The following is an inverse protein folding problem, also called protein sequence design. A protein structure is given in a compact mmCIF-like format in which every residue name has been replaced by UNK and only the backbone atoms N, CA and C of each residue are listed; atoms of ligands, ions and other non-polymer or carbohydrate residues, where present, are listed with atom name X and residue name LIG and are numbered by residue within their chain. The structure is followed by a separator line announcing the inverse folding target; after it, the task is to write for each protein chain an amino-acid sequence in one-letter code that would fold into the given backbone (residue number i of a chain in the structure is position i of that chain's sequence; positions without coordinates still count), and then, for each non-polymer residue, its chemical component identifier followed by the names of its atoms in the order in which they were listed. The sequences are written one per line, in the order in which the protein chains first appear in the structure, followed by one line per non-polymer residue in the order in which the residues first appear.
data_IF_352027909772
#
_entry.id   IF_352027909772
#
_cell.length_a   1.000
_cell.length_b   1.000
_cell.length_c   1.000
_cell.angle_alpha   90.00
_cell.angle_beta   90.00
_cell.angle_gamma   90.00
#
_symmetry.space_group_name_H-M   'P 1'
#
loop_
_entity.id
_entity.type
_entity.pdbx_description
1 polymer ?
#
# COMPACT_ATOMS: atom_id res chain seq x y z
N UNK A 1 -29.14 2.69 0.44
CA UNK A 1 -29.18 1.61 0.85
C UNK A 1 -29.61 1.51 2.41
N UNK A 2 -29.20 2.70 3.03
CA UNK A 2 -29.92 2.43 4.70
C UNK A 2 -31.32 2.13 4.71
N UNK A 3 -32.54 3.36 3.67
CA UNK A 3 -33.33 3.64 4.33
C UNK A 3 -33.65 1.92 2.87
N UNK A 4 -33.41 1.15 2.47
CA UNK A 4 -34.10 -0.50 1.64
C UNK A 4 -33.20 -1.53 2.96
N UNK A 5 -32.50 -1.18 3.84
CA UNK A 5 -32.80 -2.03 4.64
C UNK A 5 -33.41 -1.95 5.81
N UNK A 6 -33.80 -0.69 6.24
CA UNK A 6 -34.86 0.12 7.27
C UNK A 6 -36.06 -0.63 6.88
N UNK A 7 -36.52 -0.50 5.27
CA UNK A 7 -37.95 -0.80 4.98
C UNK A 7 -37.80 -2.41 5.43
N UNK A 8 -36.67 -3.34 5.29
CA UNK A 8 -36.81 -4.89 5.66
C UNK A 8 -36.74 -4.94 6.87
N UNK A 9 -35.95 -4.59 7.50
CA UNK A 9 -35.86 -4.54 9.21
C UNK A 9 -37.56 -4.79 9.60
N UNK A 10 -38.57 -3.43 9.14
CA UNK A 10 -39.40 -3.63 9.70
C UNK A 10 -40.42 -4.67 9.56
N UNK A 11 -40.37 -5.13 8.29
CA UNK A 11 -40.98 -6.46 8.11
C UNK A 11 -40.37 -7.85 8.39
N UNK A 12 -39.37 -7.90 8.06
CA UNK A 12 -38.61 -9.21 8.61
C UNK A 12 -38.09 -9.77 9.66
N UNK A 13 -38.73 -10.18 10.43
CA UNK A 13 -39.02 -11.20 11.71
C UNK A 13 -37.24 -11.66 11.94
N UNK A 14 -36.54 -12.36 11.04
CA UNK A 14 -35.27 -12.41 11.34
C UNK A 14 -34.60 -11.60 11.55
N UNK A 15 -34.30 -10.38 10.94
CA UNK A 15 -33.85 -9.43 11.72
C UNK A 15 -34.28 -8.24 12.62
N UNK A 16 -35.34 -8.32 12.99
CA UNK A 16 -36.02 -7.96 13.97
C UNK A 16 -35.31 -8.45 15.55
N UNK A 17 -35.76 -10.24 15.60
CA UNK A 17 -34.35 -10.62 16.14
C UNK A 17 -33.40 -10.35 16.47
N UNK A 18 -32.48 -10.84 15.19
CA UNK A 18 -30.85 -10.37 15.50
C UNK A 18 -30.62 -9.31 16.26
N UNK A 19 -31.80 -7.93 16.44
CA UNK A 19 -31.54 -6.60 16.49
C UNK A 19 -32.01 -7.14 18.09
N UNK A 20 -32.24 -8.17 18.57
CA UNK A 20 -32.94 -7.53 19.45
C UNK A 20 -34.40 -7.12 19.73
N UNK A 21 -34.98 -6.50 18.75
CA UNK A 21 -36.69 -5.98 18.48
C UNK A 21 -37.64 -7.17 18.87
N UNK A 22 -38.76 -6.73 19.50
CA UNK A 22 -39.74 -7.32 19.61
C UNK A 22 -40.88 -7.16 18.28
N UNK A 23 -42.10 -7.99 18.20
CA UNK A 23 -42.62 -8.05 16.69
C UNK A 23 -43.50 -6.96 16.81
N UNK A 24 -43.88 -6.06 17.74
CA UNK A 24 -44.57 -4.71 17.84
C UNK A 24 -43.76 -3.31 18.44
N UNK A 25 -42.42 -3.70 18.51
CA UNK A 25 -41.35 -2.87 18.77
C UNK A 25 -41.35 -1.54 17.74
N UNK A 26 -41.12 -0.46 18.26
CA UNK A 26 -41.17 0.62 17.13
C UNK A 26 -39.24 0.49 16.91
N UNK A 27 -39.03 0.49 15.47
CA UNK A 27 -37.38 0.37 14.80
C UNK A 27 -37.15 1.81 14.77
N UNK A 28 -36.08 2.30 14.99
CA UNK A 28 -35.35 3.29 14.89
C UNK A 28 -35.51 4.03 12.98
N UNK A 29 -36.04 5.27 12.62
CA UNK A 29 -35.72 5.37 11.47
C UNK A 29 -34.31 5.62 10.98
N UNK A 30 -34.10 5.35 9.51
CA UNK A 30 -32.72 5.37 9.17
C UNK A 30 -32.07 6.44 9.01
N UNK A 31 -32.70 7.74 9.23
CA UNK A 31 -32.36 9.35 9.75
C UNK A 31 -31.84 9.33 10.90
N UNK A 32 -32.16 8.67 11.68
CA UNK A 32 -31.78 8.28 13.51
C UNK A 32 -30.27 7.88 13.55
N UNK A 33 -30.48 6.73 13.24
CA UNK A 33 -29.03 5.85 12.84
C UNK A 33 -28.06 7.08 11.92
N UNK A 34 -28.25 7.18 10.96
CA UNK A 34 -27.34 8.55 10.00
C UNK A 34 -26.88 9.59 10.56
N UNK A 35 -28.14 9.82 11.16
CA UNK A 35 -27.58 11.54 12.40
C UNK A 35 -26.86 11.00 13.80
N UNK A 36 -26.99 9.44 14.26
CA UNK A 36 -26.08 9.27 15.10
C UNK A 36 -24.72 9.06 14.89
N UNK A 37 -24.50 8.17 13.91
CA UNK A 37 -23.42 8.15 13.26
C UNK A 37 -22.91 9.42 12.53
N UNK A 38 -23.11 10.37 11.98
CA UNK A 38 -22.77 11.57 11.73
C UNK A 38 -22.41 12.73 12.90
N UNK A 39 -23.18 12.52 14.38
CA UNK A 39 -22.95 13.60 14.96
C UNK A 39 -22.99 12.84 16.49
N UNK A 40 -23.28 11.67 17.16
CA UNK A 40 -22.75 11.16 17.92
C UNK A 40 -22.03 10.37 18.47
N UNK A 41 -21.39 9.39 16.99
CA UNK A 41 -19.95 8.65 17.40
C UNK A 41 -18.60 9.36 17.44
N UNK A 42 -18.15 8.90 18.43
CA UNK A 42 -16.49 9.35 18.48
C UNK A 42 -15.79 8.82 17.31
N UNK A 43 -14.46 9.32 17.02
CA UNK A 43 -13.71 8.46 15.73
C UNK A 43 -13.07 7.29 16.88
N UNK A 44 -13.19 7.27 17.62
CA UNK A 44 -12.12 5.99 19.00
C UNK A 44 -13.66 4.80 18.70
N UNK A 45 -14.56 5.05 18.65
CA UNK A 45 -15.50 4.10 18.57
C UNK A 45 -14.99 2.52 17.27
N UNK A 46 -15.21 3.60 16.24
CA UNK A 46 -15.28 2.98 14.52
C UNK A 46 -13.46 2.03 15.14
N UNK A 47 -12.77 2.37 16.19
CA UNK A 47 -11.40 1.72 16.33
C UNK A 47 -11.38 0.63 17.22
N UNK A 48 -11.94 0.74 18.19
CA UNK A 48 -12.92 -0.19 19.24
C UNK A 48 -13.77 -1.44 18.41
N UNK A 49 -14.43 -0.87 17.73
CA UNK A 49 -15.43 -1.83 17.19
C UNK A 49 -14.64 -3.13 16.10
N UNK A 50 -13.61 -2.04 15.09
CA UNK A 50 -12.61 -3.28 14.18
C UNK A 50 -11.79 -3.85 15.63
N UNK A 51 -11.22 -3.28 16.31
CA UNK A 51 -10.16 -4.29 17.22
C UNK A 51 -10.71 -5.60 18.01
N UNK A 52 -12.03 -5.25 18.50
CA UNK A 52 -13.04 -5.81 18.93
C UNK A 52 -13.33 -7.80 18.63
N UNK A 53 -13.46 -7.05 16.87
CA UNK A 53 -14.53 -8.24 16.20
C UNK A 53 -12.76 -8.68 15.79
N UNK A 54 -11.68 -8.30 15.41
CA UNK A 54 -10.01 -8.59 14.79
C UNK A 54 -9.54 -9.62 16.65
N UNK A 55 -10.04 -9.18 17.41
CA UNK A 55 -9.06 -9.72 18.52
C UNK A 55 -10.31 -11.01 18.75
N UNK A 56 -11.67 -10.76 18.48
CA UNK A 56 -12.66 -11.82 18.38
C UNK A 56 -12.10 -13.14 17.25
N UNK A 57 -11.26 -12.59 16.54
CA UNK A 57 -10.81 -13.99 15.40
C UNK A 57 -9.91 -14.46 15.58
N UNK A 58 -8.97 -13.42 16.46
CA UNK A 58 -7.05 -14.18 17.27
C UNK A 58 -7.56 -14.98 18.21
N UNK A 59 -8.45 -14.88 18.83
CA UNK A 59 -8.34 -15.63 19.78
C UNK A 59 -9.18 -16.51 19.74
N UNK A 60 -9.74 -16.48 18.08
CA UNK A 60 -10.75 -18.62 17.63
C UNK A 60 -9.15 -18.83 17.00
N UNK A 61 -7.95 -18.47 16.85
CA UNK A 61 -6.98 -18.96 15.94
C UNK A 61 -7.17 -18.62 13.92
N UNK A 62 -8.25 -17.84 14.09
CA UNK A 62 -8.83 -17.88 12.76
C UNK A 62 -7.87 -16.94 11.89
N UNK A 63 -6.75 -16.03 12.69
CA UNK A 63 -5.81 -15.20 11.86
C UNK A 63 -4.64 -15.46 11.94
N UNK A 64 -3.66 -15.59 10.77
CA UNK A 64 -2.27 -15.85 10.82
C UNK A 64 -1.64 -14.88 10.11
N UNK A 65 -1.24 -13.92 10.74
CA UNK A 65 -0.44 -12.80 10.55
C UNK A 65 0.95 -13.19 9.65
N UNK A 66 1.57 -14.18 9.71
CA UNK A 66 3.07 -14.79 9.51
C UNK A 66 3.35 -14.00 7.84
N UNK A 67 2.40 -13.91 7.38
CA UNK A 67 2.56 -13.43 5.47
C UNK A 67 1.39 -12.44 6.00
N UNK A 68 1.40 -10.75 4.98
CA UNK A 68 0.47 -9.51 5.33
C UNK A 68 0.86 -9.23 3.91
N UNK A 69 -0.65 -8.99 3.58
CA UNK A 69 -0.51 -8.49 1.84
C UNK A 69 -1.00 -6.67 2.61
N UNK A 70 -0.27 -5.93 1.62
CA UNK A 70 -0.66 -4.45 1.62
C UNK A 70 -0.83 -4.11 0.08
N UNK A 71 -1.60 -2.98 0.30
CA UNK A 71 -2.14 -2.44 -1.09
C UNK A 71 -3.38 -1.37 -0.98
N UNK A 72 -3.47 -0.55 -1.63
CA UNK A 72 -4.32 0.50 -1.67
C UNK A 72 -5.39 0.33 -2.89
N UNK A 73 -6.43 1.00 -2.08
CA UNK A 73 -7.97 1.44 -3.27
C UNK A 73 -8.29 1.88 -2.86
N UNK A 74 -8.81 2.92 -4.30
CA UNK A 74 -9.41 3.85 -4.27
C UNK A 74 -11.15 4.05 -3.72
N UNK A 75 -11.75 4.99 -3.39
CA UNK A 75 -12.79 5.15 -3.06
C UNK A 75 -13.24 6.50 -3.14
N UNK A 76 -14.08 6.65 -4.54
CA UNK A 76 -14.69 7.50 -5.18
C UNK A 76 -15.45 8.39 -3.84
N UNK A 77 -15.21 9.60 -4.02
CA UNK A 77 -15.28 10.72 -2.96
C UNK A 77 -17.01 10.97 -3.38
N UNK A 78 -17.62 11.91 -2.12
CA UNK A 78 -18.73 12.66 -2.92
C UNK A 78 -18.91 14.06 -2.88
N UNK A 79 -17.81 14.27 -4.14
CA UNK A 79 -17.12 15.62 -4.62
C UNK A 79 -17.65 15.77 -5.68
N UNK A 80 -18.22 17.04 -6.24
CA UNK A 80 -18.26 17.68 -7.67
C UNK A 80 -17.19 17.56 -8.38
N UNK A 81 -16.94 16.82 -10.14
CA UNK A 81 -15.54 16.87 -10.54
C UNK A 81 -15.50 18.24 -10.89
N UNK A 82 -16.56 19.05 -11.63
CA UNK A 82 -16.50 20.56 -12.09
C UNK A 82 -16.11 21.24 -11.29
N UNK A 83 -16.22 21.47 -9.49
CA UNK A 83 -16.26 22.13 -8.93
C UNK A 83 -15.41 22.19 -7.96
N UNK A 84 -13.90 22.58 -8.40
CA UNK A 84 -12.61 22.70 -7.82
C UNK A 84 -11.77 23.98 -8.10
N UNK A 85 -10.84 24.19 -6.82
CA UNK A 85 -9.72 25.31 -7.30
C UNK A 85 -8.38 24.62 -7.04
N UNK A 86 -7.15 25.46 -7.50
CA UNK A 86 -6.05 25.27 -7.61
C UNK A 86 -5.49 25.83 -6.38
N UNK A 87 -4.78 25.18 -5.39
CA UNK A 87 -3.95 25.42 -4.40
C UNK A 87 -2.37 25.63 -4.84
N UNK A 88 -1.96 26.39 -4.03
CA UNK A 88 -0.27 26.07 -4.36
C UNK A 88 -0.06 25.31 -2.87
N UNK A 89 0.71 24.43 -2.93
CA UNK A 89 1.11 23.63 -1.23
C UNK A 89 2.30 23.34 -1.51
N UNK A 90 2.89 23.37 -0.23
CA UNK A 90 3.98 23.23 -0.06
C UNK A 90 4.08 21.62 0.52
N UNK A 91 5.27 20.91 -0.68
CA UNK A 91 5.03 19.56 -0.92
C UNK A 91 5.59 18.98 0.19
N UNK A 92 4.87 17.96 0.71
CA UNK A 92 5.64 17.27 2.53
C UNK A 92 7.08 16.88 2.28
N UNK A 93 7.47 17.23 3.12
CA UNK A 93 8.65 16.19 3.69
C UNK A 93 8.60 15.01 3.89
N UNK A 94 9.93 14.00 2.97
CA UNK A 94 9.46 12.40 2.95
C UNK A 94 9.68 12.19 4.04
N UNK A 95 8.73 10.95 5.24
CA UNK A 95 9.64 10.97 6.56
C UNK A 95 10.61 10.07 6.91
N UNK A 96 11.56 9.66 6.18
CA UNK A 96 13.30 9.49 6.06
C UNK A 96 14.16 10.52 5.44
N UNK A 97 13.78 11.76 4.88
CA UNK A 97 14.38 12.39 4.90
C UNK A 97 15.50 13.05 5.66
N UNK A 98 15.55 13.19 6.92
CA UNK A 98 16.31 13.10 8.26
C UNK A 98 17.50 12.02 7.97
N UNK A 99 16.55 10.94 8.48
CA UNK A 99 17.81 9.42 8.04
C UNK A 99 18.24 9.29 6.85
N UNK A 100 18.03 9.75 5.44
CA UNK A 100 18.72 9.76 4.42
C UNK A 100 19.62 11.39 4.21
N UNK A 101 19.09 12.37 5.29
CA UNK A 101 20.33 13.66 4.98
C UNK A 101 21.70 13.29 5.75
N UNK A 102 21.28 12.72 6.77
CA UNK A 102 22.12 12.57 7.69
C UNK A 102 23.40 11.15 6.89
N UNK A 103 23.01 9.96 6.37
CA UNK A 103 23.85 9.41 5.92
C UNK A 103 24.41 9.65 4.42
N UNK A 104 23.81 10.84 3.97
CA UNK A 104 24.05 11.77 2.33
C UNK A 104 25.34 12.29 2.90
N UNK A 105 25.41 13.45 3.91
CA UNK A 105 26.31 14.06 4.83
C UNK A 105 27.74 12.86 5.25
N UNK A 106 27.40 11.70 5.93
CA UNK A 106 28.49 10.74 5.93
C UNK A 106 29.05 10.63 5.22
N UNK A 107 28.68 10.08 4.14
CA UNK A 107 29.46 9.96 2.58
C UNK A 107 29.90 11.02 1.69
N UNK A 108 29.07 12.15 2.13
CA UNK A 108 30.12 13.66 1.08
C UNK A 108 31.36 13.69 2.26
N UNK A 109 31.29 13.79 3.41
CA UNK A 109 32.79 13.65 4.51
C UNK A 109 33.26 13.28 3.66
N UNK A 110 33.26 11.78 3.51
CA UNK A 110 34.24 10.72 2.64
C UNK A 110 34.78 10.93 2.01
N UNK A 111 34.28 12.09 0.71
CA UNK A 111 34.32 12.59 -0.47
C UNK A 111 34.94 13.56 -0.61
N UNK A 112 35.68 14.50 0.73
CA UNK A 112 35.76 15.91 1.03
C UNK A 112 34.93 16.52 0.63
N UNK A 113 33.55 16.87 0.61
CA UNK A 113 32.32 17.62 -0.34
C UNK A 113 31.79 18.27 0.93
N UNK A 114 31.17 19.48 0.46
CA UNK A 114 30.81 19.91 1.67
C UNK A 114 29.36 19.55 1.93
N UNK A 115 29.04 19.63 3.36
CA UNK A 115 27.45 19.26 3.93
C UNK A 115 26.35 19.37 2.99
N UNK A 116 25.19 19.02 3.12
CA UNK A 116 24.21 19.45 2.14
C UNK A 116 23.50 19.92 3.90
N UNK A 117 23.76 21.44 3.96
CA UNK A 117 22.45 22.29 4.95
C UNK A 117 21.41 21.98 4.43
N UNK A 118 20.36 22.74 5.45
CA UNK A 118 19.01 23.06 5.57
C UNK A 118 19.20 24.01 5.40
N UNK A 119 19.04 25.03 4.35
CA UNK A 119 18.53 26.29 4.09
C UNK A 119 17.48 26.57 4.72
N UNK A 120 17.44 27.13 6.07
CA UNK A 120 16.49 27.83 6.72
C UNK A 120 15.51 28.61 6.37
N UNK A 121 15.80 29.18 4.79
CA UNK A 121 15.31 30.25 4.00
C UNK A 121 14.58 29.45 2.40
N UNK A 122 15.15 28.37 2.32
CA UNK A 122 14.32 27.20 1.15
C UNK A 122 12.82 26.73 1.67
N UNK A 123 11.89 28.04 1.35
CA UNK A 123 10.64 27.06 1.43
C UNK A 123 11.06 26.12 0.58
N UNK A 124 9.87 25.49 1.35
CA UNK A 124 9.43 23.54 1.17
C UNK A 124 8.91 24.08 -0.63
N UNK A 125 9.79 22.85 -1.75
CA UNK A 125 9.01 23.29 -3.03
C UNK A 125 7.39 23.57 -3.02
N UNK A 126 6.98 24.46 -3.52
CA UNK A 126 5.59 24.34 -4.16
C UNK A 126 5.06 23.68 -4.92
N UNK A 127 4.19 22.80 -5.07
CA UNK A 127 3.44 22.41 -5.94
C UNK A 127 1.62 22.54 -5.99
N UNK A 128 1.37 22.99 -7.23
CA UNK A 128 0.01 22.75 -7.32
C UNK A 128 -0.74 21.82 -7.19
N UNK A 129 -2.16 22.01 -6.32
CA UNK A 129 -2.83 20.78 -6.01
C UNK A 129 -4.15 21.16 -6.43
N UNK A 130 -4.96 20.63 -6.84
CA UNK A 130 -6.47 20.57 -7.08
C UNK A 130 -7.17 20.14 -6.16
N UNK A 131 -7.75 20.90 -5.36
CA UNK A 131 -9.01 20.75 -4.36
C UNK A 131 -10.47 20.49 -4.89
N UNK A 132 -11.17 20.41 -4.30
CA UNK A 132 -12.54 20.26 -4.22
C UNK A 132 -13.43 20.99 -3.60
N UNK A 133 -14.17 22.08 -3.85
CA UNK A 133 -14.73 22.74 -3.07
C UNK A 133 -15.82 22.09 -2.11
N UNK A 134 -16.19 21.02 -2.49
CA UNK A 134 -17.48 20.12 -1.79
C UNK A 134 -17.05 19.33 -1.12
N UNK A 135 -15.61 19.09 -0.83
CA UNK A 135 -15.18 17.94 -0.19
C UNK A 135 -13.60 17.97 0.20
N UNK A 136 -12.66 19.07 0.36
CA UNK A 136 -11.32 19.65 0.48
C UNK A 136 -10.34 18.60 1.30
N UNK A 137 -10.99 18.00 1.75
CA UNK A 137 -10.15 16.54 2.05
C UNK A 137 -9.57 15.27 1.40
N UNK A 138 -10.47 15.39 0.11
CA UNK A 138 -10.51 14.11 -1.05
C UNK A 138 -9.18 14.87 -1.74
N UNK A 139 -8.71 13.67 -2.51
CA UNK A 139 -7.42 14.17 -3.44
C UNK A 139 -8.29 13.60 -4.92
N UNK A 140 -7.28 14.75 -6.02
CA UNK A 140 -7.73 14.03 -7.32
C UNK A 140 -6.99 12.80 -7.54
N UNK A 141 -7.55 12.02 -7.64
CA UNK A 141 -7.25 10.71 -8.45
C UNK A 141 -6.76 10.55 -9.93
N UNK A 142 -5.94 10.20 -10.69
CA UNK A 142 -6.17 10.36 -12.26
C UNK A 142 -5.50 9.09 -12.55
N UNK A 143 -5.79 8.48 -13.30
CA UNK A 143 -5.65 6.77 -13.65
C UNK A 143 -5.84 7.31 -15.99
N UNK A 144 -4.71 6.75 -15.79
CA UNK A 144 -4.16 7.04 -17.11
C UNK A 144 -4.59 8.54 -17.70
N UNK A 145 -4.67 8.36 -18.69
CA UNK A 145 -5.14 9.87 -19.50
C UNK A 145 -6.94 10.31 -19.29
N UNK A 146 -7.79 9.36 -19.44
CA UNK A 146 -9.00 9.87 -19.62
C UNK A 146 -9.80 9.44 -17.93
N UNK A 147 -9.24 8.77 -17.06
CA UNK A 147 -9.91 8.83 -15.67
C UNK A 147 -9.54 9.59 -14.83
N UNK A 148 -10.21 10.66 -14.61
CA UNK A 148 -10.09 12.09 -13.37
C UNK A 148 -11.21 11.89 -12.27
N UNK A 149 -10.90 11.43 -11.08
CA UNK A 149 -12.32 11.64 -10.49
C UNK A 149 -11.62 12.17 -8.75
N UNK A 150 -12.37 12.63 -8.02
CA UNK A 150 -12.13 12.93 -6.67
C UNK A 150 -12.22 11.09 -5.90
N UNK A 151 -10.97 11.30 -4.96
CA UNK A 151 -11.38 9.74 -4.37
C UNK A 151 -10.43 10.19 -3.01
N UNK A 152 -10.98 8.91 -2.23
CA UNK A 152 -9.85 8.73 -1.20
C UNK A 152 -8.94 7.30 -1.48
N UNK A 153 -8.45 7.24 -0.54
CA UNK A 153 -7.52 5.78 -0.38
C UNK A 153 -7.65 4.66 0.62
N UNK A 154 -7.86 3.90 0.61
CA UNK A 154 -7.90 3.25 1.67
C UNK A 154 -6.50 2.13 1.78
N UNK A 155 -5.25 2.37 2.57
CA UNK A 155 -4.16 1.43 2.50
C UNK A 155 -4.40 0.52 3.54
N UNK A 156 -4.61 -0.86 3.06
CA UNK A 156 -4.96 -1.79 3.53
C UNK A 156 -4.09 -2.72 3.87
N UNK A 157 -4.03 -3.54 4.95
CA UNK A 157 -3.35 -4.81 5.36
C UNK A 157 -4.12 -5.67 6.04
N UNK A 158 -3.91 -7.18 5.26
CA UNK A 158 -5.08 -8.35 5.34
C UNK A 158 -3.57 -9.45 5.30
N UNK A 159 -3.79 -10.42 5.84
CA UNK A 159 -3.42 -11.18 6.34
C UNK A 159 -3.71 -12.78 5.31
N UNK A 160 -3.32 -14.11 5.21
CA UNK A 160 -3.54 -14.56 4.04
C UNK A 160 -4.90 -15.37 4.12
N UNK A 161 -5.76 -15.34 4.71
CA UNK A 161 -7.40 -15.73 4.92
C UNK A 161 -7.90 -14.56 4.50
N UNK A 162 -7.40 -13.39 3.96
CA UNK A 162 -8.19 -12.04 3.86
C UNK A 162 -9.22 -11.22 5.17
N UNK A 163 -8.28 -11.70 6.58
CA UNK A 163 -8.85 -10.79 7.62
C UNK A 163 -7.97 -9.65 7.25
N UNK A 164 -8.74 -8.34 7.40
CA UNK A 164 -8.05 -6.82 7.58
C UNK A 164 -7.38 -6.36 8.99
N UNK A 165 -6.27 -6.31 9.39
CA UNK A 165 -5.99 -6.20 10.59
C UNK A 165 -5.25 -4.83 10.72
N UNK A 166 -5.12 -4.45 9.42
CA UNK A 166 -4.85 -2.22 9.57
C UNK A 166 -5.57 -1.78 8.64
N UNK A 167 -5.75 -0.48 8.50
CA UNK A 167 -6.48 0.34 6.92
C UNK A 167 -6.10 1.63 7.51
N UNK A 168 -5.23 2.44 6.80
CA UNK A 168 -5.15 3.86 7.00
C UNK A 168 -5.73 4.40 5.34
N UNK A 169 -6.14 5.81 5.57
CA UNK A 169 -7.38 6.33 4.95
C UNK A 169 -6.54 8.06 4.48
N UNK A 170 -6.26 7.83 3.16
CA UNK A 170 -5.54 9.06 2.82
C UNK A 170 -6.29 9.83 1.46
N UNK A 171 -6.24 11.06 1.59
CA UNK A 171 -6.63 11.58 0.23
C UNK A 171 -6.08 10.90 -1.36
N UNK A 172 -6.76 10.52 -1.94
CA UNK A 172 -6.40 10.14 -3.22
C UNK A 172 -5.80 10.12 -4.14
N UNK A 173 -4.67 11.53 -4.00
CA UNK A 173 -3.38 11.74 -4.89
C UNK A 173 -2.27 11.70 -3.76
N UNK A 174 -2.21 10.78 -2.55
CA UNK A 174 -1.35 10.68 -1.55
C UNK A 174 -0.66 9.36 -2.64
N UNK A 175 0.85 9.29 -2.85
CA UNK A 175 1.34 8.08 -3.39
C UNK A 175 1.45 7.31 -2.24
N UNK A 176 1.42 6.03 -2.58
CA UNK A 176 1.17 4.48 -1.86
C UNK A 176 2.42 4.28 -0.48
N UNK A 177 3.58 4.57 -1.09
CA UNK A 177 4.80 5.20 -0.44
C UNK A 177 5.08 6.02 0.88
N UNK A 178 3.64 6.95 0.71
CA UNK A 178 3.71 7.54 2.00
C UNK A 178 3.04 7.30 2.94
N UNK A 179 1.87 6.55 2.75
CA UNK A 179 1.25 5.85 3.78
C UNK A 179 1.28 4.70 4.51
N UNK A 180 2.28 4.04 3.48
CA UNK A 180 2.95 2.65 4.00
C UNK A 180 3.45 2.92 5.45
N UNK A 181 4.22 3.51 6.05
CA UNK A 181 5.08 3.64 7.20
C UNK A 181 4.00 3.76 8.02
N UNK A 182 2.18 3.78 8.10
CA UNK A 182 1.74 3.98 9.63
C UNK A 182 1.07 3.14 9.31
N UNK A 183 0.56 1.73 7.95
CA UNK A 183 0.20 0.67 7.96
C UNK A 183 0.97 -0.31 7.91
N UNK A 184 2.07 -0.16 7.88
CA UNK A 184 3.74 -1.00 8.07
C UNK A 184 3.46 -1.19 9.91
N UNK A 185 3.56 -0.02 10.71
CA UNK A 185 3.65 0.37 12.08
C UNK A 185 2.55 -0.02 12.78
N UNK A 186 1.52 0.13 12.29
CA UNK A 186 -0.21 -0.37 12.87
C UNK A 186 0.16 -1.61 12.85
N UNK A 187 0.64 -2.68 11.97
CA UNK A 187 0.68 -4.26 11.89
C UNK A 187 1.95 -4.74 12.73
N UNK A 188 2.93 -4.12 12.64
CA UNK A 188 4.25 -5.07 13.21
C UNK A 188 4.35 -5.07 14.32
N UNK A 189 3.68 -3.31 14.75
CA UNK A 189 3.86 -3.24 16.58
C UNK A 189 2.64 -4.32 17.09
N UNK A 190 1.52 -4.60 16.06
CA UNK A 190 0.38 -5.72 16.80
C UNK A 190 0.84 -6.75 16.79
N UNK A 191 1.66 -6.82 15.65
CA UNK A 191 2.20 -8.83 15.06
C UNK A 191 2.94 -8.53 14.69
N UNK A 192 3.96 -8.92 16.61
CA UNK A 192 5.68 -8.99 16.01
C UNK A 192 6.02 -10.36 15.49
N UNK A 193 5.10 -11.54 15.02
CA UNK A 193 5.06 -12.72 14.39
C UNK A 193 5.05 -12.30 12.90
N UNK A 194 4.66 -11.47 12.23
CA UNK A 194 5.00 -11.02 10.92
C UNK A 194 6.52 -11.43 10.51
N UNK A 195 6.20 -12.34 9.34
CA UNK A 195 7.38 -12.78 8.90
C UNK A 195 8.09 -12.13 7.58
N UNK A 196 6.74 -12.00 6.94
CA UNK A 196 6.93 -11.36 5.19
C UNK A 196 5.87 -10.60 4.73
N UNK A 197 6.27 -9.48 3.83
CA UNK A 197 5.16 -8.85 3.52
C UNK A 197 5.13 -8.60 2.16
N UNK A 198 3.80 -8.34 1.56
CA UNK A 198 3.89 -8.59 0.07
C UNK A 198 3.22 -7.49 -0.71
N UNK A 199 3.69 -6.58 -1.16
CA UNK A 199 2.91 -5.15 -1.72
C UNK A 199 3.14 -5.24 -3.53
N UNK A 200 2.49 -4.45 -3.64
CA UNK A 200 2.56 -4.03 -5.09
C UNK A 200 3.74 -2.91 -5.38
N UNK A 201 3.83 -2.58 -6.89
CA UNK A 201 5.07 -1.87 -7.82
C UNK A 201 4.98 0.09 -6.90
N UNK A 202 3.93 0.18 -6.47
CA UNK A 202 4.34 1.28 -6.05
C UNK A 202 4.84 1.68 -4.59
N UNK A 203 4.75 0.89 -3.80
CA UNK A 203 5.56 0.93 -3.02
C UNK A 203 7.12 0.05 -2.75
N UNK A 204 7.51 0.21 -3.82
CA UNK A 204 9.02 -0.48 -4.30
C UNK A 204 9.69 0.59 -4.41
N UNK A 205 10.20 1.06 -2.85
CA UNK A 205 11.21 2.22 -2.92
C UNK A 205 12.43 1.72 -1.76
N UNK A 206 13.14 2.33 -2.10
CA UNK A 206 14.58 1.73 -1.48
C UNK A 206 14.83 1.81 -0.10
N UNK A 207 14.12 3.32 0.68
CA UNK A 207 13.36 3.19 1.88
C UNK A 207 12.32 1.56 2.60
N UNK A 208 11.67 1.73 2.06
CA UNK A 208 10.57 0.71 2.31
C UNK A 208 11.27 -0.90 2.56
N UNK A 209 11.79 -1.11 1.08
CA UNK A 209 12.72 -2.30 1.37
C UNK A 209 14.35 -2.51 2.75
N UNK A 210 14.90 -1.28 2.95
CA UNK A 210 15.53 -0.74 3.99
C UNK A 210 14.99 -1.27 5.32
N UNK A 211 13.62 -0.38 5.12
CA UNK A 211 12.86 -0.64 6.99
C UNK A 211 12.45 -2.14 7.36
N UNK A 212 11.94 -3.04 6.08
CA UNK A 212 11.26 -4.03 6.10
C UNK A 212 12.89 -5.35 6.24
N UNK A 213 13.79 -4.96 5.73
CA UNK A 213 14.86 -5.65 6.11
C UNK A 213 15.75 -5.59 7.58
N UNK A 214 16.01 -4.81 7.75
CA UNK A 214 16.54 -4.11 8.92
C UNK A 214 15.56 -4.29 9.60
N UNK A 215 14.51 -4.50 10.08
CA UNK A 215 13.42 -5.48 10.86
C UNK A 215 13.39 -6.94 10.84
N UNK A 216 14.06 -6.89 10.20
CA UNK A 216 14.48 -8.68 10.08
C UNK A 216 13.47 -9.36 9.21
N UNK A 217 12.48 -8.82 8.67
CA UNK A 217 11.53 -9.37 7.82
C UNK A 217 12.13 -9.39 6.01
N UNK A 218 10.84 -10.15 5.49
CA UNK A 218 10.62 -10.92 3.92
C UNK A 218 10.12 -9.43 3.29
N UNK A 219 10.77 -8.56 2.71
CA UNK A 219 9.84 -8.20 1.67
C UNK A 219 9.56 -8.66 0.14
N UNK A 220 8.31 -9.03 -0.13
CA UNK A 220 8.01 -9.76 -1.50
C UNK A 220 7.15 -8.39 -2.60
N UNK A 221 7.96 -7.94 -3.37
CA UNK A 221 7.95 -6.61 -4.47
C UNK A 221 7.92 -7.55 -5.52
N UNK A 222 7.33 -7.06 -6.28
CA UNK A 222 7.07 -7.51 -8.29
C UNK A 222 8.26 -6.83 -8.75
N UNK A 223 8.35 -7.12 -10.49
CA UNK A 223 9.45 -6.66 -11.27
C UNK A 223 8.67 -5.24 -11.85
N UNK A 224 9.62 -4.35 -11.38
CA UNK A 224 9.22 -3.15 -11.75
C UNK A 224 9.84 -2.92 -13.36
N UNK A 225 9.82 -2.85 -14.55
CA UNK A 225 9.96 -2.35 -15.80
C UNK A 225 10.44 -1.35 -16.05
N UNK A 226 11.79 -0.87 -16.26
CA UNK A 226 12.41 0.33 -16.93
C UNK A 226 12.70 0.47 -17.82
N UNK A 227 11.87 1.64 -18.07
CA UNK A 227 12.01 2.70 -19.17
C UNK A 227 13.32 2.61 -20.00
N UNK A 228 13.93 2.18 -20.57
CA UNK A 228 14.94 1.45 -21.29
C UNK A 228 15.11 1.67 -22.55
N UNK A 229 15.70 2.58 -23.46
CA UNK A 229 16.01 2.60 -25.18
C UNK A 229 16.07 0.64 -25.30
N UNK A 230 15.55 -0.09 -26.17
CA UNK A 230 14.93 -1.46 -26.61
C UNK A 230 16.88 -2.30 -26.77
N UNK A 231 17.85 -1.58 -27.29
CA UNK A 231 19.04 -1.76 -27.37
C UNK A 231 19.65 -0.88 -26.36
N UNK A 232 19.75 -0.42 -25.23
CA UNK A 232 20.86 0.01 -24.66
C UNK A 232 20.48 -0.97 -23.37
N UNK A 233 21.81 -1.00 -22.87
CA UNK A 233 22.52 -1.42 -21.80
C UNK A 233 21.53 -1.18 -20.43
N UNK A 234 21.12 -2.21 -19.91
CA UNK A 234 20.54 -2.23 -18.70
C UNK A 234 21.58 -1.98 -17.35
N UNK A 235 20.42 -1.98 -16.17
CA UNK A 235 21.72 -1.72 -15.00
C UNK A 235 21.77 -2.79 -14.39
N UNK A 236 21.67 -3.79 -14.28
CA UNK A 236 22.74 -5.02 -14.46
C UNK A 236 23.87 -5.49 -15.74
N UNK A 237 23.44 -4.82 -16.59
CA UNK A 237 24.74 -4.68 -17.42
C UNK A 237 25.89 -3.97 -16.75
N UNK A 238 25.87 -3.21 -16.01
CA UNK A 238 26.83 -2.28 -14.90
C UNK A 238 27.31 -3.34 -13.49
N UNK A 239 28.56 -3.92 -13.31
CA UNK A 239 28.53 -4.56 -11.91
C UNK A 239 29.57 -3.55 -10.76
N UNK A 240 28.69 -3.76 -10.09
CA UNK A 240 28.80 -2.77 -8.51
C UNK A 240 30.29 -3.35 -7.86
N UNK A 241 31.34 -2.70 -7.60
CA UNK A 241 32.38 -3.08 -7.00
C UNK A 241 32.59 -2.53 -5.97
N UNK A 242 32.16 -3.28 -4.51
CA UNK A 242 32.33 -2.77 -3.08
C UNK A 242 33.43 -2.42 -2.57
N UNK A 243 33.92 -3.11 -2.88
CA UNK A 243 35.69 -3.09 -2.10
C UNK A 243 36.50 -1.55 -2.47
N UNK A 244 36.26 -1.43 -4.29
CA UNK A 244 36.77 0.08 -4.74
C UNK A 244 35.76 1.25 -4.62
N UNK A 245 34.03 1.11 -4.30
CA UNK A 245 33.29 2.13 -4.39
C UNK A 245 33.29 2.03 -5.96
N UNK A 246 33.05 1.50 -6.98
CA UNK A 246 33.06 1.97 -8.06
C UNK A 246 31.97 0.89 -8.79
N UNK A 247 31.38 1.33 -10.31
CA UNK A 247 30.65 0.73 -11.27
C UNK A 247 32.11 -0.09 -12.55
N UNK A 248 31.89 -0.95 -12.59
CA UNK A 248 32.51 -1.46 -13.71
C UNK A 248 31.27 -1.56 -14.89
N UNK A 249 31.52 -1.15 -16.28
CA UNK A 249 30.89 -1.14 -17.54
C UNK A 249 31.00 -2.28 -18.24
N UNK A 250 30.30 -2.52 -19.20
CA UNK A 250 30.52 -3.74 -19.95
C UNK A 250 31.68 -3.72 -21.17
N UNK A 251 32.31 -2.92 -21.02
CA UNK A 251 33.53 -2.56 -21.94
C UNK A 251 34.62 -2.89 -20.77
N UNK A 252 34.60 -3.31 -19.51
CA UNK A 252 35.54 -3.07 -18.37
C UNK A 252 35.68 -1.64 -17.89
N UNK A 253 35.23 -0.70 -18.26
CA UNK A 253 36.05 0.32 -17.84
C UNK A 253 35.53 0.85 -16.25
N UNK A 254 35.72 1.51 -15.34
CA UNK A 254 35.83 1.48 -14.38
C UNK A 254 35.08 3.06 -13.94
N UNK A 255 34.01 3.46 -13.24
CA UNK A 255 33.30 4.83 -13.22
C UNK A 255 33.52 4.84 -11.74
N UNK A 256 33.85 5.92 -11.51
CA UNK A 256 34.13 6.48 -10.29
C UNK A 256 33.59 7.19 -9.45
N UNK A 257 32.69 6.53 -7.72
CA UNK A 257 32.15 7.86 -6.92
C UNK A 257 32.60 9.06 -7.36
N UNK A 258 31.49 9.74 -7.48
CA UNK A 258 32.00 11.00 -7.61
C UNK A 258 31.62 12.24 -6.59
N UNK A 259 29.90 11.93 -6.25
CA UNK A 259 29.10 13.10 -5.62
C UNK A 259 27.82 11.95 -5.49
N UNK A 260 27.28 12.40 -4.43
CA UNK A 260 25.93 11.80 -3.52
C UNK A 260 24.68 13.48 -3.60
N UNK A 261 23.48 13.24 -4.57
CA UNK A 261 22.69 14.31 -4.42
C UNK A 261 21.81 14.70 -2.94
N UNK A 262 21.05 15.41 -3.27
CA UNK A 262 20.26 15.33 -1.76
C UNK A 262 19.00 14.07 -1.61
N UNK A 263 18.74 13.64 -3.15
CA UNK A 263 18.21 12.41 -2.70
C UNK A 263 18.70 11.20 -2.30
N UNK A 264 19.99 11.13 -2.13
CA UNK A 264 20.70 9.74 -2.13
C UNK A 264 21.29 8.91 -3.42
N UNK A 265 21.66 9.95 -4.12
CA UNK A 265 21.63 8.94 -5.49
C UNK A 265 23.09 9.51 -5.69
N UNK A 266 23.93 8.25 -5.55
CA UNK A 266 25.42 8.22 -5.83
C UNK A 266 25.38 8.15 -7.53
N UNK A 267 26.35 9.53 -7.82
CA UNK A 267 26.64 9.35 -9.13
C UNK A 267 27.98 8.86 -9.77
N UNK A 268 28.21 7.76 -10.20
CA UNK A 268 29.60 7.16 -10.64
C UNK A 268 29.72 7.79 -12.37
N UNK A 269 31.45 8.08 -12.25
CA UNK A 269 31.70 8.84 -14.04
C UNK A 269 32.76 7.90 -13.94
N UNK A 270 32.82 7.62 -15.75
CA UNK A 270 34.12 7.39 -15.80
C UNK A 270 34.98 8.30 -16.92
N UNK A 271 36.07 8.25 -16.60
CA UNK A 271 37.40 9.47 -16.88
C UNK A 271 36.60 10.07 -18.45
N UNK A 272 36.82 11.54 -18.26
CA UNK A 272 36.47 12.27 -19.44
C UNK A 272 37.21 11.25 -20.74
N UNK A 273 36.84 11.26 -22.10
CA UNK A 273 37.48 10.96 -23.33
C UNK A 273 37.29 9.63 -23.38
N UNK A 274 37.44 8.67 -22.37
CA UNK A 274 37.56 7.16 -22.71
C UNK A 274 36.65 6.27 -23.25
N UNK A 275 35.12 7.22 -23.36
CA UNK A 275 33.86 6.73 -24.11
C UNK A 275 34.16 6.83 -25.32
N UNK A 276 34.86 8.00 -26.11
CA UNK A 276 34.98 8.15 -27.18
C UNK A 276 35.18 7.19 -28.33
N UNK A 277 35.98 6.33 -28.47
CA UNK A 277 36.46 5.38 -29.62
C UNK A 277 35.84 4.31 -28.70
N UNK A 278 34.99 4.06 -28.07
CA UNK A 278 34.08 2.59 -27.15
C UNK A 278 33.29 1.86 -28.26
N UNK A 279 33.43 0.83 -28.82
CA UNK A 279 32.58 -0.01 -29.49
C UNK A 279 31.67 0.02 -29.06
N UNK A 280 31.04 0.09 -27.60
CA UNK A 280 29.57 -0.21 -27.26
C UNK A 280 29.16 1.49 -26.65
N UNK A 281 29.77 2.43 -27.53
CA UNK A 281 29.17 3.55 -27.02
C UNK A 281 27.46 3.72 -27.58
N UNK A 282 27.18 3.45 -28.54
CA UNK A 282 25.92 3.20 -29.30
C UNK A 282 24.81 2.92 -28.30
N UNK A 283 24.70 1.49 -27.48
CA UNK A 283 24.21 0.77 -26.49
C UNK A 283 24.50 1.15 -25.22
N UNK A 284 25.72 2.02 -24.86
CA UNK A 284 25.70 2.50 -23.43
C UNK A 284 25.47 4.19 -23.18
N UNK A 285 25.26 5.03 -24.28
CA UNK A 285 24.54 6.50 -24.61
C UNK A 285 25.76 6.89 -23.44
N UNK A 286 26.98 6.80 -23.67
CA UNK A 286 27.53 8.10 -23.18
C UNK A 286 27.48 9.43 -23.95
N UNK A 287 28.16 10.38 -22.87
CA UNK A 287 27.64 11.91 -23.67
C UNK A 287 28.26 12.22 -24.36
N UNK A 288 28.39 13.46 -25.33
CA UNK A 288 28.84 14.70 -25.70
C UNK A 288 30.94 13.85 -25.58
N UNK A 289 30.78 14.41 -24.59
CA UNK A 289 32.26 14.32 -23.68
C UNK A 289 33.23 13.05 -23.93
N UNK A 290 32.36 12.31 -24.23
CA UNK A 290 32.94 10.84 -24.59
C UNK A 290 32.70 10.24 -22.72
N UNK A 291 32.28 10.57 -21.93
CA UNK A 291 32.17 10.22 -20.39
C UNK A 291 30.41 9.38 -20.28
N UNK A 292 30.40 8.30 -19.48
CA UNK A 292 29.33 7.55 -18.85
C UNK A 292 28.70 8.35 -17.46
N UNK A 293 27.11 7.99 -17.56
CA UNK A 293 27.53 8.52 -16.12
C UNK A 293 26.39 7.68 -15.35
N UNK A 294 26.12 7.00 -14.28
CA UNK A 294 25.39 6.32 -13.73
C UNK A 294 25.14 6.57 -12.49
N UNK A 295 23.83 6.70 -12.02
CA UNK A 295 23.46 6.75 -10.58
C UNK A 295 22.68 5.30 -9.78
N UNK A 296 22.86 5.38 -8.65
CA UNK A 296 22.98 4.49 -7.55
C UNK A 296 22.46 4.97 -6.10
N UNK A 297 20.95 4.29 -5.66
CA UNK A 297 20.85 4.82 -4.47
C UNK A 297 21.61 4.44 -3.80
N UNK A 298 22.01 5.27 -2.22
CA UNK A 298 22.59 4.60 -1.06
C UNK A 298 22.30 3.42 -0.63
N UNK A 299 20.79 3.40 -0.76
CA UNK A 299 19.96 2.04 -0.28
C UNK A 299 20.17 1.41 -1.31
N UNK A 300 20.45 1.46 -2.43
CA UNK A 300 20.21 0.33 -3.62
C UNK A 300 20.82 -1.39 -3.43
N UNK A 301 21.76 -1.50 -2.47
CA UNK A 301 21.64 -2.43 -1.84
C UNK A 301 20.21 -3.70 -1.63
N UNK A 302 19.45 -2.72 -0.68
CA UNK A 302 18.48 -3.35 0.12
C UNK A 302 17.40 -3.34 -1.15
N UNK A 303 17.61 -3.27 -2.38
CA UNK A 303 16.41 -3.39 -3.35
C UNK A 303 17.50 -4.30 -4.13
N UNK A 304 18.24 -4.47 -4.34
CA UNK A 304 19.12 -5.84 -4.71
C UNK A 304 18.81 -7.37 -3.98
N UNK A 305 18.38 -7.15 -2.88
CA UNK A 305 18.66 -8.19 -2.11
C UNK A 305 17.01 -8.78 -2.09
N UNK A 306 16.00 -7.55 -2.65
CA UNK A 306 14.66 -7.45 -3.19
C UNK A 306 14.19 -8.39 -4.31
N UNK A 307 15.59 -7.85 -5.25
CA UNK A 307 15.34 -8.58 -6.48
C UNK A 307 15.78 -10.15 -6.51
N UNK A 308 16.42 -10.38 -5.92
CA UNK A 308 16.76 -11.76 -5.22
C UNK A 308 15.63 -12.67 -4.33
N UNK A 309 15.24 -11.89 -3.82
CA UNK A 309 14.12 -12.88 -2.75
C UNK A 309 12.68 -13.02 -3.88
N UNK A 310 12.59 -12.32 -4.77
CA UNK A 310 11.64 -12.22 -5.73
C UNK A 310 11.73 -13.16 -6.70
N UNK A 311 13.10 -13.82 -7.03
CA UNK A 311 13.81 -14.92 -7.93
C UNK A 311 13.13 -16.34 -7.63
N UNK A 312 13.32 -16.05 -5.97
CA UNK A 312 12.81 -17.28 -5.01
C UNK A 312 11.40 -18.06 -5.15
N UNK A 313 11.63 -19.21 -4.98
CA UNK A 313 10.31 -19.90 -5.17
C UNK A 313 9.65 -19.16 -4.17
N UNK A 314 9.79 -19.46 -2.65
CA UNK A 314 9.17 -18.83 -1.74
C UNK A 314 8.63 -17.19 -2.06
N UNK A 315 9.38 -16.42 -2.70
CA UNK A 315 9.05 -15.12 -3.02
C UNK A 315 8.19 -15.27 -3.85
N UNK A 316 8.30 -16.05 -4.94
CA UNK A 316 7.00 -16.32 -5.86
C UNK A 316 5.79 -16.80 -5.73
N UNK A 317 5.45 -17.89 -4.69
CA UNK A 317 4.29 -18.28 -4.16
C UNK A 317 3.90 -17.13 -3.37
N UNK A 318 4.38 -16.88 -2.48
CA UNK A 318 3.80 -15.29 -1.22
C UNK A 318 3.40 -14.29 -2.46
N UNK A 319 3.86 -13.94 -3.35
CA UNK A 319 3.59 -13.10 -4.13
C UNK A 319 2.14 -13.26 -5.14
N UNK A 320 2.30 -14.78 -5.44
CA UNK A 320 1.03 -14.66 -5.95
C UNK A 320 -0.28 -14.70 -5.63
N UNK A 321 0.12 -15.38 -4.59
CA UNK A 321 -1.53 -15.53 -3.20
C UNK A 321 -1.87 -14.11 -3.24
N UNK A 322 -1.69 -13.20 -3.37
CA UNK A 322 -2.05 -11.28 -3.55
C UNK A 322 -3.36 -11.43 -4.31
N UNK A 323 -3.06 -12.30 -5.22
CA UNK A 323 -4.70 -12.58 -6.24
C UNK A 323 -5.77 -12.90 -5.31
N UNK A 324 -5.80 -13.91 -4.98
CA UNK A 324 -6.45 -15.06 -3.62
C UNK A 324 -6.95 -14.08 -2.51
N UNK A 325 -5.89 -12.83 -2.00
CA UNK A 325 -6.08 -12.61 -0.93
C UNK A 325 -6.34 -10.55 -0.86
N UNK A 326 -5.47 -10.23 -1.01
CA UNK A 326 -5.39 -8.45 -0.48
C UNK A 326 -6.60 -8.21 -1.81
N UNK A 327 -6.57 -8.76 -3.07
CA UNK A 327 -7.24 -8.41 -4.67
C UNK A 327 -8.71 -8.61 -4.21
N UNK A 328 -8.76 -9.63 -3.50
CA UNK A 328 -10.55 -10.70 -3.35
C UNK A 328 -11.38 -9.54 -2.46
N UNK A 329 -10.06 -9.35 -1.12
CA UNK A 329 -10.98 -8.74 -0.27
C UNK A 329 -11.51 -7.00 -0.77
N UNK A 330 -10.39 -6.35 -1.58
CA UNK A 330 -11.06 -5.06 -2.26
C UNK A 330 -12.44 -5.56 -3.21
N UNK A 331 -12.08 -6.73 -3.75
CA UNK A 331 -13.11 -6.90 -4.88
C UNK A 331 -14.36 -7.55 -4.15
N UNK A 332 -14.29 -7.79 -2.89
CA UNK A 332 -15.54 -7.68 -1.67
C UNK A 332 -16.24 -6.54 -1.12
N UNK A 333 -14.88 -5.73 -0.83
CA UNK A 333 -15.23 -4.69 -0.56
C UNK A 333 -15.89 -3.71 -1.35
N UNK A 334 -15.71 -3.77 -2.50
CA UNK A 334 -16.13 -2.96 -3.38
C UNK A 334 -17.99 -3.39 -3.61
N UNK A 335 -17.92 -4.40 -4.19
CA UNK A 335 -19.10 -5.50 -4.73
C UNK A 335 -19.99 -5.37 -3.71
N UNK A 336 -19.65 -6.53 -2.18
CA UNK A 336 -20.46 -6.82 -1.21
C UNK A 336 -20.87 -5.54 0.24
N UNK A 337 -20.24 -4.75 -0.03
CA UNK A 337 -20.20 -3.66 0.98
C UNK A 337 -19.72 -2.09 0.91
N UNK A 338 -20.41 -1.99 -0.55
CA UNK A 338 -20.43 -0.81 -1.23
C UNK A 338 -19.38 0.42 -1.33
N UNK A 339 -18.62 -0.11 -1.17
CA UNK A 339 -17.06 0.28 -1.13
C UNK A 339 -16.55 1.14 -2.42
N UNK A 340 -17.49 1.25 -2.93
CA UNK A 340 -16.65 2.21 -5.14
C UNK A 340 -16.98 3.42 -4.47
N UNK A 341 -18.04 3.68 -3.61
CA UNK A 341 -18.18 5.30 -3.88
C UNK A 341 -18.80 5.27 -1.78
N UNK A 342 -18.03 6.82 -1.23
CA UNK A 342 -18.51 7.11 -0.24
C UNK A 342 -19.59 8.04 -0.06
N UNK A 343 -20.68 8.27 0.66
CA UNK A 343 -21.78 9.49 0.76
C UNK A 343 -21.17 10.20 1.74
N UNK A 344 -19.92 10.02 3.00
CA UNK A 344 -19.12 10.59 3.88
C UNK A 344 -18.69 11.78 2.63
N UNK A 345 -18.26 12.85 3.17
CA UNK A 345 -17.50 13.69 3.12
C UNK A 345 -16.27 14.26 4.39
N UNK A 346 -15.43 14.17 4.53
CA UNK A 346 -14.00 14.84 5.16
C UNK A 346 -13.34 13.57 5.66
N UNK A 347 -12.21 13.71 5.78
CA UNK A 347 -11.11 12.43 5.73
C UNK A 347 -11.05 11.54 7.41
N UNK A 348 -11.87 12.31 8.43
CA UNK A 348 -12.14 11.70 9.49
C UNK A 348 -13.28 10.68 9.41
N UNK A 349 -14.75 11.41 8.73
CA UNK A 349 -16.04 10.41 8.33
C UNK A 349 -15.73 9.19 7.89
N UNK A 350 -15.01 9.52 6.61
CA UNK A 350 -14.53 8.36 5.61
C UNK A 350 -13.53 7.17 6.33
N UNK A 351 -12.90 7.83 7.07
CA UNK A 351 -11.73 6.80 7.82
C UNK A 351 -12.74 6.01 8.87
N UNK A 352 -13.58 6.42 9.27
CA UNK A 352 -14.47 6.15 10.41
C UNK A 352 -15.43 5.04 10.05
N UNK A 353 -16.19 5.19 8.34
CA UNK A 353 -16.89 4.75 7.46
C UNK A 353 -15.99 3.45 6.71
N UNK A 354 -14.88 3.20 6.63
CA UNK A 354 -14.12 2.65 5.83
C UNK A 354 -13.92 1.50 6.80
N UNK A 355 -12.89 2.10 8.19
CA UNK A 355 -13.02 1.00 9.13
C UNK A 355 -13.83 0.24 9.84
N UNK A 356 -15.41 0.74 9.68
CA UNK A 356 -16.45 -0.17 10.14
C UNK A 356 -16.99 -0.89 8.38
N UNK A 357 -16.40 -0.54 7.46
CA UNK A 357 -16.70 -1.31 6.57
C UNK A 357 -15.79 -2.76 6.51
N UNK A 358 -14.47 -2.57 6.56
CA UNK A 358 -13.97 -3.80 7.21
C UNK A 358 -14.01 -4.60 8.21
N UNK A 359 -14.63 -3.75 9.18
CA UNK A 359 -15.11 -4.50 11.03
C UNK A 359 -16.23 -5.66 10.61
N UNK A 360 -17.17 -5.09 9.75
CA UNK A 360 -18.23 -5.72 9.42
C UNK A 360 -17.52 -6.77 8.02
N UNK A 361 -16.48 -7.01 7.38
CA UNK A 361 -15.96 -7.91 6.58
C UNK A 361 -15.35 -9.03 7.31
N UNK A 362 -14.63 -8.74 7.99
CA UNK A 362 -13.98 -9.42 9.78
C UNK A 362 -15.18 -10.38 10.00
N UNK A 363 -16.14 -9.62 10.57
CA UNK A 363 -17.15 -10.00 11.29
C UNK A 363 -17.90 -10.93 10.48
N UNK A 364 -17.96 -11.04 9.73
CA UNK A 364 -18.97 -11.98 8.00
C UNK A 364 -17.97 -13.05 8.02
N UNK A 365 -16.33 -12.29 7.64
CA UNK A 365 -15.63 -14.13 8.04
C UNK A 365 -15.72 -14.89 9.15
N UNK A 366 -15.70 -14.37 10.04
CA UNK A 366 -15.69 -14.85 11.63
C UNK A 366 -16.76 -15.94 11.88
N UNK A 367 -18.07 -14.94 11.58
CA UNK A 367 -19.26 -15.41 11.85
C UNK A 367 -19.35 -17.22 11.02
N UNK A 368 -19.26 -16.80 9.54
CA UNK A 368 -18.59 -17.98 8.13
C UNK A 368 -18.41 -18.95 9.03
N UNK A 369 -17.24 -19.02 9.60
CA UNK A 369 -15.44 -19.59 9.94
C UNK A 369 -16.51 -20.72 11.43
N UNK A 370 -17.13 -19.81 12.24
CA UNK A 370 -18.26 -20.46 13.11
C UNK A 370 -19.08 -21.28 13.01
N UNK A 371 -19.65 -21.00 12.12
CA UNK A 371 -20.37 -21.65 11.53
C UNK A 371 -20.06 -23.09 10.95
N UNK A 372 -19.44 -23.26 9.42
CA UNK A 372 -18.79 -23.85 9.20
C UNK A 372 -18.23 -25.17 10.71
N UNK A 373 -17.32 -25.02 11.26
CA UNK A 373 -17.06 -25.31 12.62
C UNK A 373 -18.44 -26.04 13.82
N UNK A 374 -19.50 -25.57 13.79
CA UNK A 374 -20.28 -26.02 14.10
C UNK A 374 -21.06 -26.98 13.66
N UNK A 375 -20.97 -26.90 12.57
CA UNK A 375 -21.71 -27.70 11.10
C UNK A 375 -21.16 -28.47 11.11
N UNK A 376 -19.49 -28.93 11.26
CA UNK A 376 -18.50 -29.80 11.35
C UNK A 376 -18.40 -30.42 12.64
N UNK A 377 -18.77 -30.15 13.76
CA UNK A 377 -19.13 -30.65 15.17
C UNK A 377 -20.41 -31.19 15.08
N UNK A 378 -21.74 -30.80 14.45
CA UNK A 378 -23.17 -31.57 14.95
C UNK A 378 -23.42 -31.96 13.55
N UNK A 379 -22.97 -32.26 12.98
CA UNK A 379 -22.81 -33.35 11.54
C UNK A 379 -21.96 -34.38 11.02
N UNK A 380 -20.72 -34.14 12.32
CA UNK A 380 -19.50 -35.03 12.24
C UNK A 380 -19.86 -36.72 11.03
N UNK A 381 -19.14 -36.57 9.93
CA UNK A 381 -19.60 -37.59 9.47
C UNK A 381 -20.51 -37.30 7.94
N UNK A 382 -21.50 -36.72 8.10
CA UNK A 382 -22.59 -36.64 7.07
C UNK A 382 -21.88 -35.54 6.33
N UNK A 383 -21.07 -34.63 6.24
CA UNK A 383 -20.87 -33.35 5.76
C UNK A 383 -19.76 -33.73 4.14
N UNK A 384 -18.87 -35.25 4.43
CA UNK A 384 -18.67 -35.72 3.04
C UNK A 384 -19.25 -36.14 2.12
N UNK A 385 -20.51 -36.51 2.22
CA UNK A 385 -20.95 -36.85 1.27
C UNK A 385 -21.83 -35.71 0.07
N UNK A 386 -21.71 -34.60 0.69
CA UNK A 386 -22.30 -33.69 0.20
C UNK A 386 -21.57 -33.08 -0.67
N UNK A 387 -19.94 -32.44 -0.31
CA UNK A 387 -18.88 -32.06 -1.03
C UNK A 387 -18.89 -33.10 -1.87
N UNK A 388 -19.24 -34.32 -2.22
CA UNK A 388 -18.36 -35.06 -3.22
C UNK A 388 -19.93 -35.17 -3.87
N UNK A 389 -21.06 -34.76 -4.08
CA UNK A 389 -21.91 -34.64 -4.79
C UNK A 389 -21.53 -33.50 -5.79
N UNK A 390 -21.16 -32.76 -4.93
CA UNK A 390 -21.31 -31.06 -5.72
C UNK A 390 -20.15 -31.31 -7.40
N UNK A 391 -18.68 -32.34 -7.02
CA UNK A 391 -18.10 -32.95 -8.00
C UNK A 391 -18.46 -33.37 -8.92
N UNK A 392 -20.06 -34.15 -9.21
CA UNK A 392 -19.87 -34.99 -10.26
C UNK A 392 -20.89 -34.19 -11.08
N UNK A 393 -21.58 -32.83 -11.01
CA UNK A 393 -22.22 -32.21 -11.82
C UNK A 393 -21.29 -31.37 -12.98
N UNK A 394 -20.21 -31.42 -12.99
CA UNK A 394 -18.62 -30.48 -13.91
C UNK A 394 -18.51 -32.04 -14.85
N UNK A 395 -19.04 -32.80 -15.84
CA UNK A 395 -18.49 -32.93 -16.75
C UNK A 395 -19.35 -32.71 -18.15
#
# INVERSE_FOLDING_TARGET
MVSHLCARRDVNVAYRWFLGYDLLEHIPHFATVSYAFCNRFPPELSVEIFDHILNKALNNRMVDPSVVFIDGTHIKASANKKKFQKEQVNKAAKVYDEVLRKEVNEERAKLGKKEIEDKDDDEPPKGEKTVSTTDPDCGMFVKGEHERQFAYEAHTACERHGFVLAVEVTPGNIHDSVAWDAVYDSVCNRFPEVEALAMDAGYKTSWIARKILRDGRIPVLPYTRRHTKKYAFKPWDYQYNEALDCMVCPAGELLRHTTTDRNGKRTYRSTPGVCMNCPCREKCGANGKGQKLIQRHIWQEYLDVVEGIRKTDLGKSIYEKRKETIERVFADAKEKHSMRYTHMRGLARVTQWVRLKFAAMNLKKLANWAWKRLCLQAFGGYFWIFEAADGCCAA
#
